data_IF_764481911984
#
_entry.id   IF_764481911984
#
_cell.length_a   1.000
_cell.length_b   1.000
_cell.length_c   1.000
_cell.angle_alpha   90.00
_cell.angle_beta   90.00
_cell.angle_gamma   90.00
#
_symmetry.space_group_name_H-M   'P 1'
#
loop_
_entity.id
_entity.type
_entity.pdbx_description
1 polymer ?
#
# COMPACT_ATOMS: atom_id res chain seq x y z
N UNK A 1 21.52 -15.71 -31.87
CA UNK A 1 20.51 -15.31 -32.06
C UNK A 1 19.64 -16.17 -31.31
N UNK A 2 19.14 -16.38 -30.19
CA UNK A 2 17.69 -17.02 -29.46
C UNK A 2 16.97 -15.97 -29.13
N UNK A 3 15.66 -15.33 -29.79
CA UNK A 3 14.83 -14.28 -29.34
C UNK A 3 14.62 -14.72 -28.26
N UNK A 4 14.33 -14.09 -27.20
CA UNK A 4 13.91 -14.48 -25.54
C UNK A 4 12.24 -13.75 -26.25
N UNK A 5 11.54 -14.01 -26.27
CA UNK A 5 10.67 -13.37 -26.07
C UNK A 5 9.93 -12.73 -25.08
N UNK A 6 10.80 -11.73 -24.94
CA UNK A 6 9.85 -10.88 -23.67
C UNK A 6 9.02 -10.49 -23.87
N UNK A 7 7.35 -10.49 -23.87
CA UNK A 7 6.72 -9.69 -24.42
C UNK A 7 5.78 -9.16 -22.28
N UNK A 8 6.66 -7.65 -22.64
CA UNK A 8 5.89 -7.00 -21.33
C UNK A 8 6.94 -7.12 -20.44
N UNK A 9 8.29 -6.53 -20.60
CA UNK A 9 9.58 -6.16 -19.71
C UNK A 9 9.61 -5.20 -18.55
N UNK A 10 9.11 -6.40 -17.40
CA UNK A 10 9.32 -5.43 -16.14
C UNK A 10 10.55 -4.46 -15.76
N UNK A 11 10.80 -2.75 -15.96
CA UNK A 11 11.69 -2.55 -15.55
C UNK A 11 12.35 -2.61 -14.17
N UNK A 12 13.30 -1.69 -14.55
CA UNK A 12 14.07 -2.10 -13.46
C UNK A 12 13.21 -1.16 -12.14
N UNK A 13 12.77 -0.26 -12.16
CA UNK A 13 11.76 0.51 -10.72
C UNK A 13 10.63 -0.94 -10.49
N UNK A 14 10.34 -2.07 -11.73
CA UNK A 14 9.85 -3.27 -11.11
C UNK A 14 10.36 -4.02 -9.95
N UNK A 15 11.72 -4.13 -10.31
CA UNK A 15 12.55 -5.09 -10.29
C UNK A 15 12.60 -4.47 -8.04
N UNK A 16 13.23 -3.12 -8.07
CA UNK A 16 13.44 -2.14 -6.79
C UNK A 16 12.42 -2.84 -6.12
N UNK A 17 10.94 -2.47 -6.63
CA UNK A 17 9.57 -3.00 -6.04
C UNK A 17 9.91 -4.26 -4.81
N UNK A 18 9.91 -5.02 -5.68
CA UNK A 18 9.99 -6.29 -5.35
C UNK A 18 11.01 -6.77 -4.10
N UNK A 19 12.63 -5.92 -4.25
CA UNK A 19 13.48 -5.88 -3.77
C UNK A 19 13.19 -5.17 -1.79
N UNK A 20 12.42 -4.03 -2.12
CA UNK A 20 11.60 -3.32 -1.36
C UNK A 20 10.93 -3.85 -0.62
N UNK A 21 10.25 -5.41 -1.11
CA UNK A 21 9.38 -6.30 -0.01
C UNK A 21 9.38 -7.26 -0.07
N UNK A 22 11.32 -7.50 -0.03
CA UNK A 22 11.85 -8.96 0.52
C UNK A 22 11.31 -9.99 -0.40
N UNK A 23 10.65 -9.45 -1.70
CA UNK A 23 10.71 -10.97 -2.72
C UNK A 23 11.52 -11.03 -3.88
N UNK A 24 12.07 -12.42 -3.84
CA UNK A 24 12.91 -12.69 -5.25
C UNK A 24 12.65 -12.49 -6.68
N UNK A 25 13.42 -11.61 -7.08
CA UNK A 25 13.33 -11.04 -8.36
C UNK A 25 12.99 -12.28 -9.57
N UNK A 26 12.98 -13.82 -9.13
CA UNK A 26 12.45 -14.27 -9.98
C UNK A 26 10.84 -14.37 -10.01
N UNK A 27 10.42 -13.96 -8.91
CA UNK A 27 8.75 -14.13 -9.04
C UNK A 27 7.86 -13.52 -10.02
N UNK A 28 8.29 -12.26 -10.73
CA UNK A 28 8.11 -12.00 -11.74
C UNK A 28 7.87 -12.65 -12.83
N UNK A 29 8.56 -13.82 -13.48
CA UNK A 29 8.42 -15.10 -14.24
C UNK A 29 7.70 -15.79 -13.58
N UNK A 30 6.62 -15.62 -12.38
CA UNK A 30 5.32 -16.99 -12.01
C UNK A 30 4.38 -16.51 -12.82
N UNK A 31 3.72 -17.61 -13.24
CA UNK A 31 2.66 -17.60 -14.51
C UNK A 31 1.37 -17.28 -13.75
N UNK A 32 1.44 -17.56 -12.20
CA UNK A 32 -0.06 -16.80 -12.18
C UNK A 32 0.07 -15.73 -11.47
N UNK A 33 1.62 -14.98 -11.20
CA UNK A 33 1.62 -13.70 -10.98
C UNK A 33 1.56 -12.81 -12.28
N UNK A 34 1.75 -13.26 -13.71
CA UNK A 34 1.87 -12.48 -14.70
C UNK A 34 0.37 -12.02 -15.09
N UNK A 35 -0.52 -13.49 -14.82
CA UNK A 35 -2.02 -13.87 -15.37
C UNK A 35 -2.65 -12.53 -14.65
N UNK A 36 -2.53 -13.20 -13.46
CA UNK A 36 -2.89 -11.80 -12.61
C UNK A 36 -2.55 -10.16 -12.69
N UNK A 37 -1.58 -9.88 -13.41
CA UNK A 37 -0.86 -8.28 -12.73
C UNK A 37 -1.56 -8.17 -14.43
N UNK A 38 -1.66 -8.80 -15.65
CA UNK A 38 -2.52 -8.56 -17.00
C UNK A 38 -3.50 -8.39 -16.87
N UNK A 39 -4.33 -9.35 -15.89
CA UNK A 39 -6.11 -9.06 -15.66
C UNK A 39 -6.42 -7.75 -14.76
N UNK A 40 -5.15 -7.81 -13.93
CA UNK A 40 -5.73 -6.34 -12.97
C UNK A 40 -5.30 -5.08 -13.33
N UNK A 41 -4.02 -5.05 -13.81
CA UNK A 41 -3.90 -3.94 -14.31
C UNK A 41 -4.36 -3.51 -15.66
N UNK A 42 -4.88 -4.22 -16.64
CA UNK A 42 -6.25 -3.77 -17.74
C UNK A 42 -7.54 -3.36 -17.10
N UNK A 43 -8.08 -3.55 -16.06
CA UNK A 43 -9.55 -3.66 -15.05
C UNK A 43 -9.23 -2.46 -13.70
N UNK A 44 -8.31 -2.10 -13.32
CA UNK A 44 -8.08 -1.12 -12.13
C UNK A 44 -7.47 -0.03 -12.22
N UNK A 45 -7.34 0.61 -13.55
CA UNK A 45 -6.61 1.84 -13.84
C UNK A 45 -7.47 3.04 -13.26
N UNK A 46 -8.83 2.73 -13.50
CA UNK A 46 -9.76 4.11 -13.27
C UNK A 46 -9.73 3.79 -11.49
N UNK A 47 -9.73 2.82 -10.87
CA UNK A 47 -9.65 2.38 -9.19
C UNK A 47 -7.88 3.10 -8.84
N UNK A 48 -7.08 2.76 -9.65
CA UNK A 48 -5.99 3.32 -8.88
C UNK A 48 -5.69 4.89 -8.90
N UNK A 49 -6.76 5.47 -10.40
CA UNK A 49 -6.30 6.83 -10.55
C UNK A 49 -7.45 7.42 -9.13
N UNK A 50 -8.59 6.53 -8.96
CA UNK A 50 -9.36 7.12 -8.05
C UNK A 50 -8.99 6.89 -6.44
N UNK A 51 -8.32 6.37 -6.58
CA UNK A 51 -7.63 6.18 -5.32
C UNK A 51 -6.35 7.36 -4.54
N UNK A 52 -5.28 7.64 -5.80
CA UNK A 52 -4.52 8.68 -5.92
C UNK A 52 -5.23 9.97 -5.65
N UNK A 53 -5.99 10.36 -6.51
CA UNK A 53 -7.11 11.31 -6.07
C UNK A 53 -7.57 11.67 -4.90
N UNK A 54 -8.24 10.55 -4.15
CA UNK A 54 -8.42 10.23 -2.52
C UNK A 54 -7.92 11.07 -1.57
N UNK A 55 -6.62 9.99 -2.16
CA UNK A 55 -5.35 10.68 -1.57
C UNK A 55 -4.35 11.75 -1.35
N UNK A 56 -4.53 12.58 -2.39
CA UNK A 56 -3.86 13.36 -3.32
C UNK A 56 -3.15 14.12 -2.31
N UNK A 57 -3.89 14.98 -0.69
CA UNK A 57 -3.57 15.70 0.28
C UNK A 57 -2.32 15.30 0.75
N UNK A 58 -2.35 14.20 0.96
CA UNK A 58 -2.01 13.72 2.29
C UNK A 58 -0.35 12.41 1.86
N UNK A 59 -1.01 12.15 0.58
CA UNK A 59 -0.04 10.93 0.32
C UNK A 59 1.56 11.68 0.03
N UNK A 60 2.21 12.38 -0.04
CA UNK A 60 3.48 13.47 0.19
C UNK A 60 3.85 13.11 1.54
N UNK A 61 2.51 13.36 2.60
CA UNK A 61 3.18 13.56 4.11
C UNK A 61 3.43 12.06 4.51
N UNK A 62 2.61 11.03 4.06
CA UNK A 62 2.84 9.68 4.28
C UNK A 62 3.98 9.30 3.87
N UNK A 63 4.16 9.55 2.65
CA UNK A 63 5.87 9.24 1.81
C UNK A 63 6.46 9.96 2.66
N UNK A 64 6.99 10.47 3.31
CA UNK A 64 7.74 11.54 3.87
C UNK A 64 8.22 11.08 5.31
N UNK A 65 6.60 10.58 6.05
CA UNK A 65 6.87 10.08 7.52
C UNK A 65 7.81 8.58 7.22
N UNK A 66 6.86 7.54 6.31
CA UNK A 66 7.87 6.75 5.82
C UNK A 66 9.48 6.41 5.71
N UNK A 67 9.73 7.36 5.17
CA UNK A 67 10.81 7.86 4.92
C UNK A 67 11.89 8.05 5.86
N UNK A 68 11.01 9.12 7.14
CA UNK A 68 11.83 9.46 7.88
C UNK A 68 11.88 8.30 9.06
N UNK A 69 11.33 7.27 9.04
CA UNK A 69 11.04 6.25 9.43
C UNK A 69 12.04 4.77 8.73
N UNK A 70 12.74 5.07 7.83
CA UNK A 70 13.43 3.74 6.91
C UNK A 70 12.01 2.76 6.39
N UNK A 71 11.09 3.07 6.00
CA UNK A 71 10.01 2.76 6.09
C UNK A 71 9.92 2.94 4.36
N UNK A 72 10.66 1.37 3.47
CA UNK A 72 10.39 1.71 1.51
C UNK A 72 9.10 2.63 1.42
N UNK A 73 9.26 3.46 0.69
CA UNK A 73 8.23 3.60 -0.17
C UNK A 73 6.71 2.90 -0.59
N UNK A 74 7.43 2.09 -1.14
CA UNK A 74 6.67 0.62 -1.49
C UNK A 74 5.26 0.81 -0.86
N UNK A 75 5.61 0.69 0.56
CA UNK A 75 4.61 0.56 1.83
C UNK A 75 3.26 1.62 1.76
N UNK A 76 3.90 2.71 1.02
CA UNK A 76 2.25 3.71 1.12
C UNK A 76 1.39 3.19 -0.23
N UNK A 77 1.34 1.87 -1.05
CA UNK A 77 0.63 1.11 -1.67
C UNK A 77 -0.40 0.34 -0.62
N UNK A 78 -0.08 -0.29 0.33
CA UNK A 78 -0.64 -1.09 1.27
C UNK A 78 -2.32 0.07 1.73
N UNK A 79 -1.31 0.98 2.19
CA UNK A 79 -2.54 2.20 2.43
C UNK A 79 -4.20 1.81 1.45
N UNK A 80 -3.27 1.87 0.22
CA UNK A 80 -4.43 1.94 -1.16
C UNK A 80 -5.07 0.76 -0.92
N UNK A 81 -4.19 -0.08 -0.74
CA UNK A 81 -5.23 -1.46 -0.57
C UNK A 81 -6.26 -1.96 0.29
N UNK A 82 -5.90 -1.01 1.60
CA UNK A 82 -6.66 -1.45 2.75
C UNK A 82 -7.44 -0.28 2.66
N UNK A 83 -7.53 0.56 2.21
CA UNK A 83 -8.76 2.04 2.62
C UNK A 83 -8.75 2.95 1.32
N UNK A 84 -8.03 2.13 0.58
CA UNK A 84 -8.30 3.84 -0.96
C UNK A 84 -7.69 4.95 -0.14
N UNK A 85 -7.08 5.24 0.59
CA UNK A 85 -6.68 6.17 1.00
C UNK A 85 -7.82 7.09 1.70
N UNK A 86 -8.65 6.27 2.23
CA UNK A 86 -9.68 6.69 2.94
C UNK A 86 -9.61 6.64 4.76
N UNK A 87 -9.16 8.10 5.34
CA UNK A 87 -8.67 8.16 6.73
C UNK A 87 -9.90 7.96 7.73
N UNK A 88 -11.15 7.74 7.40
CA UNK A 88 -12.05 7.27 7.91
C UNK A 88 -12.52 5.71 7.81
N UNK A 89 -12.07 5.44 6.76
CA UNK A 89 -12.91 4.13 6.57
C UNK A 89 -12.72 2.76 7.54
N UNK A 90 -13.71 2.20 7.66
CA UNK A 90 -14.58 1.31 8.48
C UNK A 90 -14.49 -0.30 8.22
N UNK A 91 -14.17 -0.97 8.43
CA UNK A 91 -14.46 -2.80 7.63
C UNK A 91 -15.90 -3.13 8.83
N UNK A 92 -16.50 -4.22 8.50
CA UNK A 92 -17.47 -4.69 9.18
C UNK A 92 -16.91 -5.22 10.39
N UNK A 93 -15.59 -5.55 10.31
CA UNK A 93 -14.62 -6.25 11.36
C UNK A 93 -14.12 -5.12 12.16
N UNK A 94 -14.61 -3.82 12.13
CA UNK A 94 -14.09 -3.19 13.15
C UNK A 94 -12.39 -2.62 13.09
N UNK A 95 -11.69 -2.88 11.97
CA UNK A 95 -10.53 -2.06 10.85
C UNK A 95 -11.12 -0.86 11.01
N UNK A 96 -9.98 -0.17 11.21
CA UNK A 96 -10.64 1.64 10.89
C UNK A 96 -8.80 2.48 10.23
N UNK A 97 -9.45 3.43 9.71
CA UNK A 97 -7.95 4.68 9.36
C UNK A 97 -7.45 3.85 8.14
N UNK A 98 -6.47 4.60 7.96
CA UNK A 98 -5.82 4.42 6.28
C UNK A 98 -5.30 2.89 6.30
N UNK A 99 -4.47 2.36 7.64
CA UNK A 99 -3.91 0.83 7.03
C UNK A 99 -4.95 -0.06 8.07
N UNK A 100 -6.08 0.36 7.78
CA UNK A 100 -7.27 -0.88 8.61
C UNK A 100 -6.82 -1.62 9.86
N UNK A 101 -5.88 -0.64 10.72
CA UNK A 101 -5.77 -1.55 12.17
C UNK A 101 -7.13 -2.12 12.55
N UNK A 102 -6.69 -3.07 13.48
CA UNK A 102 -8.06 -3.64 14.40
C UNK A 102 -7.82 -3.16 15.82
N UNK A 103 -8.49 -2.74 17.34
CA UNK A 103 -8.30 -2.17 18.32
C UNK A 103 -6.77 -2.87 19.03
N UNK A 104 -6.52 -4.20 18.97
CA UNK A 104 -5.47 -4.68 19.61
C UNK A 104 -4.36 -4.48 18.84
N UNK A 105 -4.17 -4.14 17.67
CA UNK A 105 -3.06 -3.63 17.29
C UNK A 105 -2.56 -2.09 17.06
N UNK A 106 -3.83 -1.83 16.71
CA UNK A 106 -3.79 -0.42 17.34
C UNK A 106 -3.24 0.19 18.68
N UNK A 107 -3.82 -0.34 19.57
CA UNK A 107 -3.32 -0.45 20.96
C UNK A 107 -1.68 -1.01 21.32
N UNK A 108 -1.44 -2.05 20.46
CA UNK A 108 0.29 -2.60 20.40
C UNK A 108 1.00 -1.14 19.92
N UNK A 109 0.60 -0.69 19.24
CA UNK A 109 1.29 0.60 18.42
C UNK A 109 1.15 1.61 19.02
N UNK A 110 0.90 1.65 20.10
CA UNK A 110 0.66 2.93 21.13
C UNK A 110 -0.45 3.98 20.52
N UNK A 111 -1.67 3.51 19.73
CA UNK A 111 -2.24 4.52 19.75
C UNK A 111 -3.97 4.66 20.09
N UNK A 112 -4.12 5.81 20.89
CA UNK A 112 -5.30 5.94 21.58
C UNK A 112 -6.27 5.86 21.21
N UNK A 113 -7.31 5.75 21.76
CA UNK A 113 -8.97 4.98 21.48
C UNK A 113 -9.51 5.46 22.79
N UNK A 114 -10.21 6.11 22.76
CA UNK A 114 -11.36 6.56 23.90
C UNK A 114 -12.70 7.03 23.56
N UNK A 115 -13.68 7.90 23.74
CA UNK A 115 -15.05 7.93 23.41
C UNK A 115 -15.19 9.26 22.58
N UNK A 116 -13.97 10.02 22.13
CA UNK A 116 -14.16 11.00 21.48
C UNK A 116 -13.36 11.13 20.84
N UNK A 117 -11.90 10.29 20.80
CA UNK A 117 -10.50 9.97 19.77
C UNK A 117 -10.27 8.84 19.63
N UNK A 118 -10.00 8.10 18.21
CA UNK A 118 -9.53 7.04 17.91
C UNK A 118 -8.64 6.92 16.87
N UNK A 119 -6.76 7.56 16.98
CA UNK A 119 -5.86 7.84 16.69
C UNK A 119 -5.87 6.98 15.33
N UNK A 120 -6.36 5.83 15.20
CA UNK A 120 -6.33 4.88 14.03
C UNK A 120 -6.85 5.37 12.44
N UNK A 121 -8.04 6.29 12.38
CA UNK A 121 -8.01 7.68 11.00
C UNK A 121 -6.95 8.74 11.65
N UNK A 122 -5.89 9.12 12.24
CA UNK A 122 -5.10 10.33 12.20
C UNK A 122 -3.95 9.58 11.79
N UNK A 123 -3.55 9.81 10.22
CA UNK A 123 -3.05 8.95 9.24
C UNK A 123 -1.39 9.87 9.88
N UNK A 124 -0.86 10.39 10.75
CA UNK A 124 0.21 10.81 10.88
C UNK A 124 0.43 9.82 11.98
N UNK A 125 -0.58 10.01 13.19
CA UNK A 125 -0.13 9.25 14.33
C UNK A 125 0.05 7.61 14.00
N UNK A 126 -1.14 6.92 12.88
CA UNK A 126 -1.06 6.02 12.40
C UNK A 126 0.39 5.65 11.62
N UNK A 127 1.15 5.81 11.40
CA UNK A 127 2.13 5.99 10.31
C UNK A 127 4.01 6.29 11.05
N UNK A 128 3.64 6.43 12.07
CA UNK A 128 5.33 6.36 13.28
C UNK A 128 5.35 5.39 13.55
N UNK A 129 5.81 4.20 12.60
CA UNK A 129 6.05 3.16 13.90
C UNK A 129 7.64 2.86 13.62
#
# INVERSE_FOLDING_TARGET
MSATIVSNEFMKNDLDVLKDLDIESSYIKDDKFQSFYDSFSKTNEKHYVNSLNQGGDYIPEISNILKKNNVPSVFLYMAMAESNFLLEAQSKKKALGLWQFMPGTASEMGLKKNRYVDERMDFIKSTVW
#
